data_IF_609986643114
#
_entry.id   IF_609986643114
#
_cell.length_a   1.000
_cell.length_b   1.000
_cell.length_c   1.000
_cell.angle_alpha   90.00
_cell.angle_beta   90.00
_cell.angle_gamma   90.00
#
_symmetry.space_group_name_H-M   'P 1'
#
loop_
_entity.id
_entity.type
_entity.pdbx_description
1 polymer ?
#
# COMPACT_ATOMS: atom_id res chain seq x y z
N UNK A 1 20.40 -60.95 -34.84
CA UNK A 1 21.89 -60.20 -34.46
C UNK A 1 21.95 -59.02 -34.72
N UNK A 2 21.52 -57.85 -34.39
CA UNK A 2 21.14 -57.18 -33.12
C UNK A 2 19.87 -56.19 -33.04
N UNK A 3 19.23 -56.26 -31.71
CA UNK A 3 18.15 -55.73 -31.12
C UNK A 3 18.19 -54.47 -30.89
N UNK A 4 18.16 -52.91 -32.05
CA UNK A 4 18.64 -51.82 -31.29
C UNK A 4 17.43 -51.61 -30.51
N UNK A 5 17.44 -51.69 -29.28
CA UNK A 5 16.62 -50.85 -27.70
C UNK A 5 16.16 -49.60 -27.73
N UNK A 6 15.58 -49.08 -28.11
CA UNK A 6 15.32 -47.52 -28.29
C UNK A 6 14.60 -47.59 -26.54
N UNK A 7 15.04 -46.98 -25.83
CA UNK A 7 15.54 -46.96 -24.26
C UNK A 7 14.27 -45.28 -24.46
N UNK A 8 13.36 -46.52 -23.50
CA UNK A 8 12.09 -46.07 -23.17
C UNK A 8 12.26 -45.30 -22.20
N UNK A 9 12.58 -44.05 -21.88
CA UNK A 9 11.88 -42.58 -20.66
C UNK A 9 10.51 -42.08 -21.11
N UNK A 10 9.49 -43.22 -21.59
CA UNK A 10 8.27 -43.36 -20.88
C UNK A 10 8.37 -42.73 -19.77
N UNK A 11 8.13 -40.92 -20.11
CA UNK A 11 7.96 -40.49 -18.93
C UNK A 11 6.22 -40.65 -18.09
N UNK A 12 6.15 -41.82 -17.62
CA UNK A 12 4.79 -42.22 -17.31
C UNK A 12 4.79 -41.01 -16.03
N UNK A 13 4.64 -39.54 -16.41
CA UNK A 13 3.74 -38.67 -15.01
C UNK A 13 3.04 -39.28 -15.09
N UNK A 14 2.21 -40.04 -13.92
CA UNK A 14 1.33 -39.79 -13.25
C UNK A 14 0.51 -38.80 -13.31
N UNK A 15 -0.35 -38.93 -14.11
CA UNK A 15 -1.50 -37.50 -14.07
C UNK A 15 -2.21 -37.70 -13.08
N UNK A 16 -2.13 -37.78 -11.56
CA UNK A 16 -3.10 -38.23 -10.89
C UNK A 16 -4.29 -37.55 -11.14
N UNK A 17 -5.29 -38.39 -11.55
CA UNK A 17 -6.56 -38.22 -12.22
C UNK A 17 -7.51 -37.40 -11.52
N UNK A 18 -7.35 -37.62 -10.11
CA UNK A 18 -7.71 -36.99 -8.50
C UNK A 18 -7.67 -35.38 -8.37
N UNK A 19 -6.21 -34.73 -9.13
CA UNK A 19 -6.24 -33.57 -9.09
C UNK A 19 -7.33 -32.83 -10.23
N UNK A 20 -8.25 -31.61 -9.43
CA UNK A 20 -8.89 -30.79 -10.47
C UNK A 20 -7.65 -29.92 -11.49
N UNK A 21 -8.54 -30.56 -13.26
CA UNK A 21 -7.95 -29.55 -13.84
C UNK A 21 -7.73 -28.16 -13.47
N UNK A 22 -7.03 -27.76 -12.65
CA UNK A 22 -6.31 -26.10 -12.34
C UNK A 22 -6.00 -25.15 -13.93
N UNK A 23 -6.87 -24.95 -14.52
CA UNK A 23 -6.79 -23.93 -16.14
C UNK A 23 -5.95 -22.94 -16.10
N UNK A 24 -5.25 -22.58 -16.60
CA UNK A 24 -3.80 -21.67 -16.85
C UNK A 24 -4.34 -20.59 -16.67
N UNK A 25 -5.38 -20.57 -17.56
CA UNK A 25 -6.33 -18.98 -17.28
C UNK A 25 -6.83 -18.67 -15.75
N UNK A 26 -7.36 -19.71 -14.93
CA UNK A 26 -7.76 -19.27 -13.69
C UNK A 26 -6.45 -18.95 -12.71
N UNK A 27 -5.53 -19.50 -12.74
CA UNK A 27 -4.10 -19.19 -12.51
C UNK A 27 -3.70 -17.80 -12.70
N UNK A 28 -3.58 -17.59 -14.16
CA UNK A 28 -3.15 -15.98 -14.52
C UNK A 28 -4.13 -15.05 -14.03
N UNK A 29 -5.45 -15.11 -14.12
CA UNK A 29 -6.34 -14.38 -13.28
C UNK A 29 -5.48 -14.38 -11.47
N UNK A 30 -5.21 -15.28 -11.02
CA UNK A 30 -4.65 -15.44 -9.57
C UNK A 30 -3.43 -14.41 -9.33
N UNK A 31 -2.62 -14.58 -10.46
CA UNK A 31 -1.16 -13.72 -10.18
C UNK A 31 -1.83 -12.04 -10.98
N UNK A 32 -2.81 -11.93 -11.90
CA UNK A 32 -3.52 -10.55 -11.64
C UNK A 32 -3.56 -9.68 -10.97
N UNK A 33 -4.69 -10.72 -10.18
CA UNK A 33 -5.17 -10.14 -8.59
C UNK A 33 -4.08 -9.53 -7.72
N UNK A 34 -3.09 -10.58 -7.44
CA UNK A 34 -2.19 -10.88 -6.60
C UNK A 34 -1.01 -9.48 -6.99
N UNK A 35 -0.43 -9.14 -8.40
CA UNK A 35 -0.18 -8.46 -8.55
C UNK A 35 -0.86 -6.43 -8.27
N UNK A 36 -2.29 -6.69 -8.71
CA UNK A 36 -2.78 -5.34 -8.87
C UNK A 36 -3.05 -4.78 -7.08
N UNK A 37 -2.98 -6.07 -6.11
CA UNK A 37 -2.60 -5.27 -4.99
C UNK A 37 -1.69 -5.39 -4.73
N UNK A 38 -0.41 -6.05 -5.25
CA UNK A 38 1.21 -5.41 -4.71
C UNK A 38 1.55 -4.03 -5.31
N UNK A 39 0.67 -3.66 -6.52
CA UNK A 39 0.59 -2.30 -6.98
C UNK A 39 -0.21 -1.29 -6.18
N UNK A 40 -1.05 -1.57 -5.75
CA UNK A 40 -1.81 -0.28 -4.51
C UNK A 40 -0.86 -0.46 -2.83
N UNK A 41 -0.13 -1.50 -2.65
CA UNK A 41 0.86 -1.45 -1.50
C UNK A 41 1.68 -0.82 -1.78
N UNK A 42 2.25 -1.07 -3.03
CA UNK A 42 3.46 0.05 -3.28
C UNK A 42 3.06 1.46 -3.04
N UNK A 43 2.09 1.93 -3.72
CA UNK A 43 1.32 3.15 -4.01
C UNK A 43 1.59 3.54 -2.89
N UNK A 44 0.52 2.87 -1.73
CA UNK A 44 0.35 3.46 0.28
C UNK A 44 1.86 3.66 0.86
N UNK A 45 2.96 3.05 0.40
CA UNK A 45 4.41 2.88 0.89
C UNK A 45 4.84 3.87 0.45
N UNK A 46 4.46 4.10 -1.01
CA UNK A 46 5.61 5.77 -1.37
C UNK A 46 4.55 6.70 -0.93
N UNK A 47 3.72 7.00 -0.38
CA UNK A 47 2.86 8.03 0.05
C UNK A 47 2.84 8.41 1.65
N UNK A 48 3.50 6.88 2.32
CA UNK A 48 3.68 6.70 4.13
C UNK A 48 4.80 7.36 3.55
N UNK A 49 6.01 7.58 2.63
CA UNK A 49 7.48 7.82 2.56
C UNK A 49 7.64 9.43 2.59
N UNK A 50 6.44 9.94 0.97
CA UNK A 50 6.42 11.22 1.41
C UNK A 50 6.23 11.63 2.42
N UNK A 51 4.96 11.28 3.22
CA UNK A 51 4.37 11.86 4.16
C UNK A 51 5.40 12.21 5.34
N UNK A 52 6.17 10.87 5.45
CA UNK A 52 8.01 10.71 6.15
C UNK A 52 8.75 11.82 6.12
N UNK A 53 8.24 12.48 5.05
CA UNK A 53 9.92 13.36 4.67
C UNK A 53 9.08 14.70 4.46
N UNK A 54 7.97 14.81 4.76
CA UNK A 54 7.59 16.20 5.05
C UNK A 54 7.43 16.97 6.47
N UNK A 55 7.84 18.09 6.25
CA UNK A 55 8.55 18.83 7.35
C UNK A 55 7.79 18.78 8.84
N UNK A 56 8.74 18.58 10.22
CA UNK A 56 7.61 18.89 11.07
C UNK A 56 8.75 19.08 12.42
N UNK A 57 8.01 20.10 12.92
CA UNK A 57 8.73 20.97 14.15
C UNK A 57 8.44 19.76 15.57
N UNK A 58 7.71 18.82 15.81
CA UNK A 58 7.75 18.34 17.05
C UNK A 58 7.94 16.32 16.61
N UNK A 59 7.79 15.82 16.99
CA UNK A 59 8.34 13.99 16.98
C UNK A 59 6.89 13.41 16.61
N UNK A 60 6.95 12.40 15.74
CA UNK A 60 5.81 11.93 15.07
C UNK A 60 5.78 10.46 15.72
N UNK A 61 4.45 11.03 17.07
CA UNK A 61 4.20 9.62 17.66
C UNK A 61 3.02 8.91 17.40
N UNK A 62 3.27 7.29 17.37
CA UNK A 62 1.76 6.35 17.04
C UNK A 62 0.39 7.34 17.63
N UNK A 63 -0.52 7.06 17.25
CA UNK A 63 -2.05 7.25 18.13
C UNK A 63 -1.88 8.94 17.75
N UNK A 64 -1.08 9.67 17.35
CA UNK A 64 -1.07 10.97 17.48
C UNK A 64 -1.86 11.92 16.30
N UNK A 65 -2.98 12.40 16.21
CA UNK A 65 -3.73 13.22 15.20
C UNK A 65 -2.42 14.80 14.81
N UNK A 66 -2.39 14.28 13.35
CA UNK A 66 -1.15 15.38 12.95
C UNK A 66 -2.24 15.80 11.30
N UNK A 67 -1.77 17.14 11.17
CA UNK A 67 -2.75 17.88 9.95
C UNK A 67 -1.35 18.48 9.50
N UNK A 68 -1.63 17.92 7.82
CA UNK A 68 -0.96 18.06 6.94
C UNK A 68 -0.95 20.18 6.01
N UNK A 69 -0.58 20.78 5.72
CA UNK A 69 -0.58 22.06 5.11
C UNK A 69 0.58 22.08 4.28
N UNK A 70 0.04 23.11 3.07
CA UNK A 70 0.46 23.06 1.55
C UNK A 70 1.55 24.58 2.28
N UNK A 71 3.07 24.05 1.93
CA UNK A 71 4.04 26.11 1.58
C UNK A 71 4.89 25.84 0.71
N UNK A 72 5.19 27.00 0.28
CA UNK A 72 5.95 27.43 -0.98
C UNK A 72 7.01 26.40 -1.05
N UNK A 73 7.73 26.39 0.35
CA UNK A 73 8.82 25.22 0.33
C UNK A 73 8.65 23.70 0.51
N UNK A 74 7.31 23.43 0.21
CA UNK A 74 7.45 21.80 0.49
C UNK A 74 5.92 21.90 1.72
N UNK A 75 5.65 20.71 1.82
CA UNK A 75 4.50 20.16 2.74
C UNK A 75 4.92 19.87 4.16
N UNK A 76 4.16 20.81 5.02
CA UNK A 76 5.00 20.23 6.68
C UNK A 76 3.32 19.59 7.06
N UNK A 77 3.69 19.20 8.27
CA UNK A 77 2.74 18.98 9.63
C UNK A 77 2.78 19.86 10.32
N UNK A 78 1.70 19.90 11.06
CA UNK A 78 1.50 20.61 12.49
C UNK A 78 0.47 19.69 13.34
N UNK A 79 0.08 20.45 14.87
CA UNK A 79 -0.74 19.54 15.54
C UNK A 79 -1.94 20.31 15.70
N UNK A 80 -2.20 21.04 15.18
CA UNK A 80 -3.43 22.10 15.17
C UNK A 80 -4.09 21.93 13.61
N UNK A 81 -5.32 21.24 14.72
CA UNK A 81 -6.51 21.56 13.26
C UNK A 81 -6.63 22.90 12.62
N UNK A 82 -7.37 23.14 11.51
CA UNK A 82 -7.92 24.27 10.54
C UNK A 82 -8.71 25.06 11.62
N UNK A 83 -9.58 24.77 12.69
CA UNK A 83 -10.60 25.26 13.40
C UNK A 83 -9.85 25.45 14.47
N UNK A 84 -8.92 24.62 15.33
CA UNK A 84 -7.83 25.59 15.82
C UNK A 84 -6.90 26.83 15.85
N UNK A 85 -6.85 26.70 14.29
CA UNK A 85 -6.66 27.92 13.89
C UNK A 85 -7.28 29.35 14.05
N UNK A 86 -8.57 29.36 14.52
CA UNK A 86 -9.65 30.08 14.12
C UNK A 86 -10.19 29.99 13.09
N UNK A 87 -10.11 28.89 12.07
CA UNK A 87 -10.24 29.01 10.72
C UNK A 87 -9.63 29.92 9.71
N UNK A 88 -8.13 30.31 10.11
CA UNK A 88 -7.44 31.04 9.48
C UNK A 88 -5.54 30.75 9.22
N UNK A 89 -6.15 29.32 8.93
CA UNK A 89 -4.81 28.70 9.04
C UNK A 89 -3.67 29.52 7.92
N UNK A 90 -2.42 29.39 8.62
CA UNK A 90 -1.29 30.11 7.98
C UNK A 90 -0.96 30.10 6.38
N UNK A 91 -1.51 28.62 5.95
CA UNK A 91 -1.36 27.43 4.94
C UNK A 91 -2.47 26.56 4.71
N UNK A 92 -2.77 26.68 3.33
CA UNK A 92 -4.08 26.02 3.05
C UNK A 92 -3.71 24.33 3.73
N UNK A 93 -4.86 23.97 4.27
CA UNK A 93 -5.04 22.66 4.79
C UNK A 93 -4.99 21.36 3.73
N UNK A 94 -4.53 20.18 3.87
CA UNK A 94 -4.51 19.34 2.34
C UNK A 94 -5.58 18.13 2.99
N UNK A 95 -4.85 17.72 4.29
CA UNK A 95 -6.03 16.31 5.22
C UNK A 95 -5.13 16.24 6.48
N UNK A 96 -5.99 15.42 7.04
CA UNK A 96 -5.44 15.30 8.79
C UNK A 96 -5.09 13.55 8.81
N UNK A 97 -4.48 13.29 8.84
CA UNK A 97 -3.29 11.87 9.43
C UNK A 97 -3.47 11.49 10.76
N UNK A 98 -3.37 10.08 10.96
CA UNK A 98 -3.32 9.51 12.44
C UNK A 98 -2.48 8.15 11.75
N UNK A 99 -1.26 8.84 12.62
CA UNK A 99 -0.05 7.76 12.54
C UNK A 99 0.02 6.57 13.55
N UNK A 100 -0.50 5.79 12.41
CA UNK A 100 -0.35 4.09 13.17
C UNK A 100 1.01 3.66 13.97
N UNK A 101 0.83 2.33 15.24
CA UNK A 101 1.80 1.86 15.38
C UNK A 101 2.94 1.42 14.46
N UNK A 102 2.33 0.36 13.13
CA UNK A 102 3.44 0.62 12.66
C UNK A 102 3.84 1.61 10.99
N UNK A 103 3.85 2.96 11.89
CA UNK A 103 4.47 3.90 11.19
C UNK A 103 3.48 4.07 9.70
N UNK A 104 2.30 3.57 9.59
CA UNK A 104 1.88 4.23 8.05
C UNK A 104 1.09 5.20 8.79
N UNK A 105 0.56 6.12 8.20
CA UNK A 105 -0.61 7.12 7.85
C UNK A 105 -2.54 6.55 7.32
N UNK A 106 -2.93 6.73 8.35
CA UNK A 106 -4.86 6.56 7.98
C UNK A 106 -4.91 7.95 8.25
N UNK A 107 -5.64 8.72 6.84
CA UNK A 107 -6.12 9.47 6.62
C UNK A 107 -7.59 9.79 7.59
N UNK A 108 -8.06 10.88 7.96
CA UNK A 108 -8.91 10.79 8.65
C UNK A 108 -9.87 12.03 7.83
N UNK A 109 -10.82 11.72 7.75
CA UNK A 109 -12.30 12.74 7.39
C UNK A 109 -12.35 13.44 8.38
N UNK A 110 -12.27 14.97 8.28
CA UNK A 110 -11.94 15.91 9.11
C UNK A 110 -13.51 16.59 9.04
N UNK A 111 -14.30 15.74 9.94
CA UNK A 111 -15.88 16.16 9.88
C UNK A 111 -15.69 18.04 10.92
N UNK A 112 -16.38 18.70 9.73
CA UNK A 112 -16.75 19.92 9.90
C UNK A 112 -17.33 19.90 11.08
N UNK A 113 -17.00 20.21 12.82
CA UNK A 113 -17.68 20.74 13.78
C UNK A 113 -18.48 22.07 13.91
N UNK A 114 -19.20 22.29 12.91
CA UNK A 114 -20.24 23.50 13.36
C UNK A 114 -20.23 23.38 14.79
#
# INVERSE_FOLDING_TARGET
MEEQVIPHHSLTYGTSRLAPAISLVDRAKEIRALKEEAELILQQAEKDIELHKAKCQFEKKPGQMIYLYAKESGDYFSLLSPNEWGNKPPHPFKAAYMMNPDRSFTEIPLEPKD
#
